data_IF_987330335162
#
_entry.id   IF_987330335162
#
_cell.length_a   1.000
_cell.length_b   1.000
_cell.length_c   1.000
_cell.angle_alpha   90.00
_cell.angle_beta   90.00
_cell.angle_gamma   90.00
#
_symmetry.space_group_name_H-M   'P 1'
#
loop_
_entity.id
_entity.type
_entity.pdbx_description
1 polymer ?
#
# COMPACT_ATOMS: atom_id res chain seq x y z
N UNK A 1 14.80 5.21 15.72
CA UNK A 1 13.89 5.80 15.24
C UNK A 1 12.09 5.40 15.19
N UNK A 2 11.34 6.08 15.42
CA UNK A 2 10.34 6.30 15.16
C UNK A 2 9.04 4.99 14.14
N UNK A 3 8.67 3.98 13.96
CA UNK A 3 7.57 3.17 13.34
C UNK A 3 6.65 3.91 12.94
N UNK A 4 6.23 3.91 11.77
CA UNK A 4 4.84 4.04 11.64
C UNK A 4 4.54 2.81 10.52
N UNK A 5 2.85 2.40 10.34
CA UNK A 5 2.18 2.43 8.74
C UNK A 5 1.67 2.97 8.08
N UNK A 6 1.81 2.96 7.33
CA UNK A 6 0.71 3.50 5.79
C UNK A 6 -0.32 2.23 5.26
N UNK A 7 -1.23 2.73 5.76
CA UNK A 7 -2.56 2.17 5.45
C UNK A 7 -3.22 2.58 4.34
N UNK A 8 -3.38 1.67 3.72
CA UNK A 8 -4.56 1.87 2.22
C UNK A 8 -5.85 1.17 2.36
N UNK A 9 -7.32 1.26 2.17
CA UNK A 9 -8.02 0.91 1.83
C UNK A 9 -8.52 0.98 0.80
N UNK A 10 -8.44 -0.24 -0.27
CA UNK A 10 -8.44 -0.41 -1.74
C UNK A 10 -9.44 -1.06 -2.15
N UNK A 11 -10.07 -0.33 -3.38
CA UNK A 11 -10.97 -1.36 -4.51
C UNK A 11 -10.66 -0.95 -5.69
N UNK A 12 -10.97 -2.20 -6.54
CA UNK A 12 -11.30 -2.31 -8.12
C UNK A 12 -11.76 -0.63 -8.21
N UNK A 13 -12.10 -0.02 -9.23
CA UNK A 13 -13.29 0.96 -9.64
C UNK A 13 -14.27 0.50 -9.98
N UNK A 14 -14.42 -0.69 -10.79
CA UNK A 14 -15.42 -1.70 -11.15
C UNK A 14 -15.23 -3.69 -10.94
N UNK A 15 -16.26 -4.07 -10.94
CA UNK A 15 -16.13 -5.69 -11.26
C UNK A 15 -15.30 -5.53 -12.52
N UNK A 16 -15.45 -5.01 -13.44
CA UNK A 16 -14.89 -5.16 -15.05
C UNK A 16 -13.73 -4.73 -15.17
N UNK A 17 -13.26 -3.86 -14.40
CA UNK A 17 -11.87 -2.94 -13.84
C UNK A 17 -11.02 -4.32 -12.52
N UNK A 18 -10.61 -4.98 -12.36
CA UNK A 18 -10.41 -6.32 -11.47
C UNK A 18 -9.03 -6.74 -11.83
N UNK A 19 -8.99 -6.88 -13.01
CA UNK A 19 -7.41 -7.78 -13.41
C UNK A 19 -6.73 -6.26 -14.13
N UNK A 20 -7.36 -5.23 -14.00
CA UNK A 20 -6.58 -3.58 -14.32
C UNK A 20 -6.00 -3.84 -13.16
N UNK A 21 -6.81 -3.10 -11.56
CA UNK A 21 -6.47 -3.31 -10.51
C UNK A 21 -5.37 -3.98 -9.98
N UNK A 22 -5.34 -5.63 -9.87
CA UNK A 22 -4.66 -6.80 -9.56
C UNK A 22 -3.47 -6.44 -10.46
N UNK A 23 -3.09 -6.38 -12.19
CA UNK A 23 -2.08 -5.71 -12.50
C UNK A 23 -1.53 -4.73 -12.32
N UNK A 24 -1.96 -3.49 -11.85
CA UNK A 24 -1.31 -2.29 -11.45
C UNK A 24 -1.21 -2.73 -10.08
N UNK A 25 -2.14 -2.33 -9.22
CA UNK A 25 -1.99 -2.13 -7.98
C UNK A 25 -1.24 -3.44 -7.13
N UNK A 26 -2.33 -4.86 -6.92
CA UNK A 26 -1.40 -5.98 -6.45
C UNK A 26 0.19 -6.47 -6.78
N UNK A 27 0.06 -6.17 -7.73
CA UNK A 27 1.49 -7.03 -9.13
C UNK A 27 2.69 -5.88 -8.43
N UNK A 28 2.35 -4.59 -9.23
CA UNK A 28 3.22 -3.55 -9.08
C UNK A 28 3.28 -2.56 -8.11
N UNK A 29 2.01 -1.83 -7.69
CA UNK A 29 2.16 -0.80 -6.95
C UNK A 29 2.77 -1.07 -5.79
N UNK A 30 2.48 -1.86 -5.14
CA UNK A 30 3.01 -2.48 -4.01
C UNK A 30 4.05 -2.45 -3.55
N UNK A 31 4.87 -3.52 -4.73
CA UNK A 31 6.28 -3.08 -4.83
C UNK A 31 7.38 -2.23 -5.02
N UNK A 32 6.27 -0.93 -5.85
CA UNK A 32 7.16 0.02 -5.81
C UNK A 32 7.02 1.25 -4.68
N UNK A 33 5.87 1.41 -4.03
CA UNK A 33 5.77 2.06 -2.88
C UNK A 33 7.18 1.67 -1.56
N UNK A 34 7.07 -0.40 -1.54
CA UNK A 34 7.83 -0.72 -0.89
C UNK A 34 9.77 -0.41 -1.28
N UNK A 35 9.58 -0.03 -2.37
CA UNK A 35 11.23 0.51 -2.91
C UNK A 35 11.71 1.69 -2.31
N UNK A 36 10.25 2.39 -1.95
CA UNK A 36 10.87 4.26 -1.63
C UNK A 36 11.86 3.69 -0.03
N UNK A 37 12.70 4.66 -0.46
CA UNK A 37 13.62 4.83 0.76
C UNK A 37 12.77 4.62 2.36
N UNK A 38 13.52 4.30 3.45
CA UNK A 38 12.46 4.07 4.73
C UNK A 38 11.48 3.08 4.91
N UNK A 39 11.12 2.57 3.52
CA UNK A 39 9.96 1.66 3.67
C UNK A 39 10.56 0.62 3.94
N UNK A 40 10.38 -0.44 4.88
CA UNK A 40 11.03 -1.76 5.28
C UNK A 40 9.85 -3.19 4.29
N UNK A 41 8.77 -2.66 4.31
CA UNK A 41 7.55 -3.87 3.88
C UNK A 41 6.67 -3.48 2.93
N UNK A 42 6.28 -3.58 2.00
CA UNK A 42 4.81 -3.83 1.75
C UNK A 42 4.38 -4.75 1.45
N UNK A 43 2.72 -4.89 2.00
CA UNK A 43 2.19 -5.90 1.68
C UNK A 43 0.71 -5.72 1.37
N UNK A 44 -0.06 -7.04 0.57
CA UNK A 44 -1.79 -6.00 0.52
C UNK A 44 -2.15 -7.27 0.84
N UNK A 45 -3.44 -7.03 1.34
CA UNK A 45 -4.18 -8.11 1.67
C UNK A 45 -5.30 -8.16 1.25
N UNK A 46 -5.85 -9.20 1.13
CA UNK A 46 -7.57 -9.35 0.62
C UNK A 46 -8.56 -9.43 1.90
N UNK A 47 -9.60 -9.19 1.98
CA UNK A 47 -10.79 -9.55 3.01
C UNK A 47 -10.89 -10.96 2.79
N UNK A 48 -11.03 -11.35 3.59
CA UNK A 48 -11.48 -12.83 3.47
C UNK A 48 -12.78 -13.26 4.46
N UNK A 49 -13.30 -12.31 5.29
CA UNK A 49 -14.53 -12.26 6.24
C UNK A 49 -15.00 -11.44 7.12
N UNK A 50 -15.62 -10.24 7.55
CA UNK A 50 -15.80 -9.79 8.87
C UNK A 50 -15.74 -10.29 9.77
N UNK A 51 -15.22 -9.23 10.95
CA UNK A 51 -14.70 -9.89 12.32
C UNK A 51 -16.04 -9.58 13.32
N UNK A 52 -16.73 -10.26 13.68
CA UNK A 52 -18.09 -10.11 13.94
C UNK A 52 -19.08 -9.17 13.39
N UNK A 53 -19.84 -8.43 14.02
CA UNK A 53 -20.43 -7.20 13.35
C UNK A 53 -20.11 -6.59 12.93
N UNK A 54 -19.00 -6.20 12.95
CA UNK A 54 -18.23 -4.69 12.10
C UNK A 54 -18.46 -4.59 10.72
N UNK A 55 -18.19 -3.54 10.58
CA UNK A 55 -18.43 -3.12 9.18
C UNK A 55 -16.84 -3.14 8.63
N UNK A 56 -16.95 -3.70 7.43
CA UNK A 56 -15.53 -3.65 6.31
C UNK A 56 -16.06 -2.90 5.62
N UNK A 57 -14.97 -2.16 5.45
CA UNK A 57 -14.97 -0.62 4.63
C UNK A 57 -14.36 -0.78 3.48
N UNK A 58 -13.56 -1.95 3.33
CA UNK A 58 -12.67 -2.41 1.75
C UNK A 58 -12.63 -3.58 1.77
N UNK A 59 -12.46 -4.21 0.49
CA UNK A 59 -12.04 -5.34 0.06
C UNK A 59 -10.02 -5.48 0.02
N UNK A 60 -9.41 -4.52 -0.17
CA UNK A 60 -8.19 -4.64 -0.45
C UNK A 60 -7.88 -3.48 0.81
N UNK A 61 -6.83 -4.19 1.86
CA UNK A 61 -5.83 -3.39 2.60
C UNK A 61 -4.26 -3.54 2.31
N UNK A 62 -3.27 -2.28 1.80
CA UNK A 62 -2.14 -2.44 1.85
C UNK A 62 -1.49 -2.03 3.25
N UNK A 63 -0.66 -2.37 3.24
CA UNK A 63 0.18 -1.85 4.53
C UNK A 63 1.52 -1.94 4.23
N UNK A 64 2.08 -0.50 4.48
CA UNK A 64 3.87 -0.22 4.51
C UNK A 64 4.53 -0.35 5.62
N UNK A 65 5.01 -0.92 6.11
CA UNK A 65 5.91 -0.62 7.66
C UNK A 65 6.89 0.25 6.64
N UNK A 66 7.21 1.11 7.48
CA UNK A 66 7.73 2.42 7.59
C UNK A 66 8.99 3.04 8.41
N UNK A 67 9.75 2.92 8.49
CA UNK A 67 11.07 3.66 10.05
C UNK A 67 11.74 5.42 9.11
N UNK A 68 10.98 6.15 9.99
CA UNK A 68 11.23 7.66 9.40
C UNK A 68 11.44 8.63 10.97
N UNK A 69 12.26 9.63 10.61
CA UNK A 69 11.93 10.34 12.28
C UNK A 69 10.83 11.13 12.08
N UNK A 70 9.54 11.51 11.59
CA UNK A 70 8.14 11.47 11.46
C UNK A 70 7.27 11.41 10.39
N UNK A 71 6.15 11.40 10.49
CA UNK A 71 5.36 11.07 9.48
C UNK A 71 5.29 12.30 8.52
N UNK A 72 5.63 13.46 8.91
CA UNK A 72 5.84 14.28 7.72
C UNK A 72 7.03 14.08 6.52
N UNK A 73 8.38 13.50 7.45
CA UNK A 73 9.64 13.27 6.52
C UNK A 73 9.10 12.07 5.90
N UNK A 74 8.35 10.72 6.04
CA UNK A 74 7.91 9.22 5.62
C UNK A 74 7.29 9.85 4.32
N UNK A 75 6.39 10.88 4.36
CA UNK A 75 5.21 11.62 2.97
C UNK A 75 5.88 12.29 2.40
N UNK A 76 7.14 12.70 2.78
CA UNK A 76 8.04 13.83 1.88
C UNK A 76 8.49 13.08 0.63
N UNK A 77 9.03 11.71 1.26
CA UNK A 77 10.21 11.03 1.01
C UNK A 77 9.43 10.24 -0.10
N UNK A 78 7.95 9.95 0.09
CA UNK A 78 6.84 9.25 -0.64
C UNK A 78 6.86 9.74 -1.76
N UNK A 79 6.49 10.93 -1.81
CA UNK A 79 6.29 11.84 -2.56
C UNK A 79 7.13 12.12 -3.38
N UNK A 80 8.28 12.28 -2.92
CA UNK A 80 9.54 12.75 -4.07
C UNK A 80 9.68 11.22 -4.99
N UNK A 81 9.45 9.83 -4.34
CA UNK A 81 9.79 8.96 -4.99
C UNK A 81 8.78 8.61 -5.83
N UNK A 82 7.70 8.82 -5.52
CA UNK A 82 6.55 8.99 -6.65
C UNK A 82 6.91 9.71 -7.72
N UNK A 83 7.27 10.82 -7.46
CA UNK A 83 7.02 12.32 -8.68
C UNK A 83 8.81 11.79 -9.57
N UNK A 84 9.87 10.85 -9.03
CA UNK A 84 10.40 10.42 -9.86
C UNK A 84 9.84 9.39 -10.75
N UNK A 85 10.27 9.36 -12.47
CA UNK A 85 9.91 7.98 -13.02
C UNK A 85 11.14 7.22 -13.03
N UNK A 86 12.22 7.59 -12.43
CA UNK A 86 13.62 6.86 -12.23
C UNK A 86 13.74 6.52 -11.33
N UNK A 87 12.97 6.39 -10.29
CA UNK A 87 13.19 6.24 -8.98
C UNK A 87 13.86 4.43 -8.82
N UNK A 88 13.26 3.29 -9.04
CA UNK A 88 13.93 2.57 -9.51
C UNK A 88 14.09 1.50 -10.94
N UNK A 89 14.12 0.95 -11.09
CA UNK A 89 13.99 0.12 -12.33
C UNK A 89 12.17 -0.37 -13.20
N UNK A 90 11.39 -0.89 -11.77
CA UNK A 90 10.30 -0.97 -12.28
C UNK A 90 9.44 0.11 -12.16
N UNK A 91 9.77 1.27 -11.81
CA UNK A 91 8.86 2.39 -11.97
C UNK A 91 8.28 2.93 -13.21
N UNK A 92 9.37 2.61 -14.10
CA UNK A 92 8.55 2.70 -15.29
C UNK A 92 7.76 1.95 -16.48
N UNK A 93 7.31 0.42 -15.89
CA UNK A 93 6.25 -0.39 -15.92
C UNK A 93 5.78 -0.07 -15.19
N UNK A 94 5.33 0.34 -13.95
CA UNK A 94 4.27 0.72 -13.47
C UNK A 94 3.64 2.15 -13.85
N UNK A 95 4.66 2.93 -14.40
CA UNK A 95 3.30 3.89 -14.67
C UNK A 95 3.10 4.05 -16.48
N UNK A 96 3.95 3.24 -17.28
CA UNK A 96 3.38 2.70 -18.16
C UNK A 96 1.63 1.84 -18.31
N UNK A 97 1.42 1.05 -17.24
CA UNK A 97 0.78 0.38 -17.12
C UNK A 97 -0.61 1.40 -16.77
N UNK A 98 -0.21 2.17 -15.70
CA UNK A 98 -1.35 3.29 -15.52
C UNK A 98 -1.76 4.01 -16.32
N UNK A 99 -0.78 4.32 -17.47
CA UNK A 99 -0.82 4.83 -18.72
C UNK A 99 -2.26 4.28 -19.60
N UNK A 100 -1.59 3.42 -19.79
CA UNK A 100 -2.29 1.76 -20.71
C UNK A 100 -3.73 2.15 -20.40
N UNK A 101 -4.13 2.12 -18.90
CA UNK A 101 -5.58 1.63 -18.69
C UNK A 101 -6.45 3.08 -18.79
N UNK A 102 -5.57 4.52 -19.07
CA UNK A 102 -6.44 5.62 -19.39
C UNK A 102 -6.85 6.34 -18.01
N UNK A 103 -7.10 5.50 -17.12
CA UNK A 103 -7.94 6.16 -15.74
C UNK A 103 -7.23 5.32 -14.80
N UNK A 104 -7.48 6.07 -13.41
CA UNK A 104 -6.62 5.10 -12.09
C UNK A 104 -7.24 3.94 -12.07
N UNK A 105 -6.32 2.83 -11.89
CA UNK A 105 -7.10 1.32 -11.49
C UNK A 105 -6.95 1.19 -10.06
N UNK A 106 -7.36 2.08 -9.70
CA UNK A 106 -7.59 1.84 -7.96
C UNK A 106 -8.67 3.24 -7.90
N UNK A 107 -9.50 2.97 -6.92
CA UNK A 107 -10.57 3.81 -6.00
C UNK A 107 -9.52 3.30 -4.16
N UNK A 108 -9.52 4.72 -3.60
CA UNK A 108 -9.28 4.57 -2.21
C UNK A 108 -10.31 4.83 -1.05
N UNK A 109 -10.72 3.79 -0.88
CA UNK A 109 -12.07 4.45 0.33
C UNK A 109 -11.46 4.95 1.81
N UNK A 110 -10.25 4.60 1.96
CA UNK A 110 -9.22 5.59 3.00
C UNK A 110 -7.98 4.98 3.10
N UNK A 111 -7.05 6.29 3.46
CA UNK A 111 -5.45 6.17 3.64
C UNK A 111 -5.11 6.71 4.65
N UNK A 112 -4.05 6.23 5.34
CA UNK A 112 -3.63 7.28 6.40
C UNK A 112 -2.39 6.87 7.38
N UNK A 113 -1.46 7.30 8.25
CA UNK A 113 -0.16 7.19 8.33
C UNK A 113 -0.83 7.21 9.95
N UNK A 114 0.13 5.79 10.41
CA UNK A 114 0.02 5.24 12.56
C UNK A 114 1.12 5.17 12.87
N UNK A 115 1.47 5.88 13.86
CA UNK A 115 2.42 5.75 14.80
C UNK A 115 2.21 4.66 15.60
N UNK A 116 3.62 3.42 15.36
CA UNK A 116 3.60 2.26 16.20
C UNK A 116 4.05 3.04 17.90
N UNK A 117 2.17 3.01 19.01
CA UNK A 117 2.78 3.25 20.44
C UNK A 117 3.35 1.93 20.96
N UNK A 118 2.77 1.13 20.54
CA UNK A 118 3.26 -0.10 21.48
C UNK A 118 2.79 -1.30 20.83
N UNK A 119 3.65 -2.24 20.70
CA UNK A 119 3.22 -4.07 20.66
C UNK A 119 3.89 -4.80 21.28
N UNK A 120 3.06 -5.81 21.02
CA UNK A 120 3.11 -7.20 22.12
C UNK A 120 3.52 -8.28 21.27
N UNK A 121 4.28 -9.45 21.50
CA UNK A 121 4.27 -10.20 21.30
C UNK A 121 3.11 -11.79 21.40
N UNK A 122 2.55 -11.87 20.48
CA UNK A 122 1.70 -13.15 20.38
C UNK A 122 2.30 -14.41 20.92
N UNK A 123 1.50 -15.42 21.64
CA UNK A 123 2.38 -17.03 21.28
C UNK A 123 2.45 -17.09 19.72
N UNK A 124 4.00 -17.43 19.54
CA UNK A 124 4.24 -18.04 18.01
C UNK A 124 2.92 -19.36 17.26
N UNK A 125 2.52 -19.30 16.53
CA UNK A 125 2.01 -20.51 15.76
C UNK A 125 2.52 -21.42 15.60
N UNK A 126 2.52 -22.45 16.40
CA UNK A 126 2.67 -23.95 16.53
C UNK A 126 2.80 -24.37 14.65
N UNK A 127 3.77 -24.71 13.56
CA UNK A 127 3.83 -25.00 12.69
C UNK A 127 2.97 -26.50 12.07
#
# INVERSE_FOLDING_TARGET
MPRFVLIGLCEPPSADQQAQFDEWFVDQHIEDTAKCPNFIRGSVFKLSGPHLDGETVSGYLSLYEVEAPSYEEAERVLNEWQDNPDAWKGRKRHLATAEKFGAMPLTVKGSGWYELIKSFEGPKATA
#
